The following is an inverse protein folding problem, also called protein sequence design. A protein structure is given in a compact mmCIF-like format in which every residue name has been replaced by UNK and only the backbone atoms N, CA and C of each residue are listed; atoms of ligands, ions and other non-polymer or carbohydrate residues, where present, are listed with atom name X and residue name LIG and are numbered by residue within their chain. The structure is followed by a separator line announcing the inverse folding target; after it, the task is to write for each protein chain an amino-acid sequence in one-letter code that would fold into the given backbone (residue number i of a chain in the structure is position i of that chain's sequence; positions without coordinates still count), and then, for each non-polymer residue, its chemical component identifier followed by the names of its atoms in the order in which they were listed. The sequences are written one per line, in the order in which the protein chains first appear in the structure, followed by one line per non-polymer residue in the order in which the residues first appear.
data_IF_598605433865
#
_entry.id   IF_598605433865
#
_cell.length_a   1.000
_cell.length_b   1.000
_cell.length_c   1.000
_cell.angle_alpha   90.00
_cell.angle_beta   90.00
_cell.angle_gamma   90.00
#
_symmetry.space_group_name_H-M   'P 1'
#
loop_
_entity.id
_entity.type
_entity.pdbx_description
1 polymer ?
#
# COMPACT_ATOMS: atom_id res chain seq x y z
N UNK A 1 1.40 1.25 -50.88
CA UNK A 1 2.19 2.43 -49.66
C UNK A 1 2.05 1.46 -48.52
N UNK A 2 3.27 1.10 -48.02
CA UNK A 2 3.82 0.96 -46.99
C UNK A 2 3.23 1.65 -45.96
N UNK A 3 2.62 1.06 -44.36
CA UNK A 3 2.38 1.77 -43.16
C UNK A 3 3.57 2.61 -42.56
N UNK A 4 3.26 3.87 -42.66
CA UNK A 4 3.72 4.63 -41.89
C UNK A 4 4.09 4.36 -40.47
N UNK A 5 5.38 4.12 -40.31
CA UNK A 5 5.78 3.03 -39.24
C UNK A 5 5.66 4.96 -38.42
N UNK A 6 4.76 5.13 -37.40
CA UNK A 6 5.21 5.77 -36.50
C UNK A 6 7.08 5.88 -35.17
N UNK A 7 7.56 7.40 -35.30
CA UNK A 7 8.42 7.32 -34.24
C UNK A 7 8.28 6.71 -33.24
N UNK A 8 9.32 5.84 -32.66
CA UNK A 8 9.42 4.93 -31.47
C UNK A 8 8.80 5.68 -30.58
N UNK A 9 8.93 7.14 -30.25
CA UNK A 9 8.27 7.60 -29.06
C UNK A 9 7.02 7.99 -29.37
N UNK A 10 6.30 7.71 -30.63
CA UNK A 10 4.28 7.52 -31.11
C UNK A 10 4.01 6.64 -30.98
N UNK A 11 4.71 5.58 -30.73
CA UNK A 11 3.74 4.10 -30.48
C UNK A 11 3.70 3.83 -29.71
N UNK A 12 2.01 3.32 -29.55
CA UNK A 12 1.03 3.01 -28.25
C UNK A 12 2.10 2.44 -26.82
N UNK A 13 2.87 1.63 -27.27
CA UNK A 13 3.87 0.82 -26.41
C UNK A 13 4.55 2.19 -25.67
N UNK A 14 5.46 2.68 -26.28
CA UNK A 14 6.33 3.36 -25.07
C UNK A 14 5.57 4.63 -24.53
N UNK A 15 4.17 4.70 -25.25
CA UNK A 15 3.67 5.99 -24.60
C UNK A 15 3.26 5.36 -23.43
N UNK A 16 2.54 4.42 -23.47
CA UNK A 16 2.03 3.40 -22.16
C UNK A 16 3.24 3.27 -21.17
N UNK A 17 4.42 2.79 -21.37
CA UNK A 17 5.67 2.86 -20.91
C UNK A 17 6.18 3.30 -20.03
N UNK A 18 6.12 4.66 -20.77
CA UNK A 18 6.63 6.28 -20.31
C UNK A 18 5.50 6.71 -19.07
N UNK A 19 4.40 6.43 -19.50
CA UNK A 19 3.38 7.25 -18.23
C UNK A 19 3.87 5.99 -16.90
N UNK A 20 3.85 4.89 -17.30
CA UNK A 20 3.84 3.74 -15.85
C UNK A 20 5.10 4.18 -14.89
N UNK A 21 6.29 4.67 -16.30
CA UNK A 21 7.54 4.72 -15.45
C UNK A 21 7.21 5.97 -14.77
N UNK A 22 6.56 7.13 -14.85
CA UNK A 22 6.52 8.23 -14.48
C UNK A 22 5.88 8.03 -13.58
N UNK A 23 4.71 7.56 -13.41
CA UNK A 23 3.85 7.32 -12.23
C UNK A 23 4.24 6.71 -11.24
N UNK A 24 5.05 5.21 -11.63
CA UNK A 24 5.91 4.66 -10.14
C UNK A 24 6.97 5.79 -9.64
N UNK A 25 7.89 6.38 -10.60
CA UNK A 25 8.69 7.38 -9.89
C UNK A 25 8.62 8.46 -8.80
N UNK A 26 6.76 8.99 -9.52
CA UNK A 26 6.22 10.08 -8.53
C UNK A 26 6.08 9.41 -7.35
N UNK A 27 5.41 7.86 -7.19
CA UNK A 27 5.18 7.22 -6.46
C UNK A 27 6.03 6.98 -5.42
N UNK A 28 7.17 6.50 -5.76
CA UNK A 28 8.52 6.04 -5.14
C UNK A 28 9.04 7.25 -4.47
N UNK A 29 9.22 8.54 -5.59
CA UNK A 29 9.55 9.56 -4.65
C UNK A 29 8.96 10.40 -3.70
N UNK A 30 7.31 10.26 -3.71
CA UNK A 30 6.25 10.65 -2.34
C UNK A 30 6.75 9.14 -0.81
N UNK A 31 6.92 8.50 -1.07
CA UNK A 31 7.16 7.23 -0.27
C UNK A 31 8.54 7.41 0.30
N UNK A 32 9.40 7.71 -0.26
CA UNK A 32 10.80 8.14 0.26
C UNK A 32 10.71 9.48 1.10
N UNK A 33 10.38 10.15 0.40
CA UNK A 33 10.20 11.25 0.80
C UNK A 33 9.27 11.17 2.70
N UNK A 34 8.04 10.41 2.50
CA UNK A 34 7.72 10.24 3.99
C UNK A 34 9.12 9.33 4.65
N UNK A 35 9.47 8.46 3.86
CA UNK A 35 10.24 7.69 4.56
C UNK A 35 11.26 8.01 5.69
N UNK A 36 12.08 8.66 4.83
CA UNK A 36 12.87 10.12 4.84
C UNK A 36 12.76 10.92 6.19
N UNK A 37 11.79 11.52 6.05
CA UNK A 37 10.70 12.83 6.95
C UNK A 37 10.60 11.72 8.06
N UNK A 38 9.94 10.41 8.36
CA UNK A 38 9.73 9.82 9.93
C UNK A 38 10.85 9.74 10.18
N UNK A 39 12.29 8.93 9.11
CA UNK A 39 13.50 8.39 10.32
C UNK A 39 13.87 9.99 10.88
N UNK A 40 14.51 10.67 10.20
CA UNK A 40 15.01 11.95 10.49
C UNK A 40 14.03 12.28 11.86
N UNK A 41 13.07 12.53 11.98
CA UNK A 41 12.17 13.22 13.11
C UNK A 41 11.91 12.43 14.33
N UNK A 42 12.03 10.89 13.60
CA UNK A 42 12.42 9.94 15.24
C UNK A 42 13.85 10.07 15.84
N UNK A 43 14.88 10.07 14.82
CA UNK A 43 15.79 10.35 15.51
C UNK A 43 16.51 11.82 15.72
N UNK A 44 16.09 12.85 15.28
CA UNK A 44 16.15 13.68 16.07
C UNK A 44 15.50 14.77 17.08
N UNK A 45 13.99 13.79 17.09
CA UNK A 45 13.17 14.62 18.63
C UNK A 45 12.86 13.48 19.32
N UNK A 46 12.83 12.22 18.83
CA UNK A 46 12.64 11.12 20.05
C UNK A 46 11.23 10.55 20.01
N UNK A 47 10.61 10.55 21.60
CA UNK A 47 8.94 10.36 21.69
C UNK A 47 8.46 11.54 20.91
N UNK A 48 8.41 12.39 21.83
CA UNK A 48 7.90 14.06 21.33
C UNK A 48 7.48 14.19 19.98
N UNK A 49 8.84 13.44 18.99
CA UNK A 49 8.10 14.29 17.99
C UNK A 49 6.92 13.03 16.91
N UNK A 50 5.60 12.97 17.43
CA UNK A 50 5.15 11.85 16.50
C UNK A 50 3.88 12.62 16.32
N UNK A 51 3.95 13.40 17.06
CA UNK A 51 2.10 14.23 16.96
C UNK A 51 2.92 15.71 15.59
N UNK A 52 3.72 16.26 15.80
CA UNK A 52 4.47 16.74 14.74
C UNK A 52 4.20 15.88 13.33
N UNK A 53 4.94 14.60 13.23
CA UNK A 53 4.89 13.96 12.15
C UNK A 53 3.91 13.59 11.71
N UNK A 54 3.02 13.58 12.28
CA UNK A 54 1.52 12.66 11.38
C UNK A 54 1.07 14.30 10.96
N UNK A 55 1.06 15.64 11.45
CA UNK A 55 0.27 16.61 10.89
C UNK A 55 1.23 16.87 9.72
N UNK A 56 2.60 16.66 9.74
CA UNK A 56 3.58 17.18 8.13
C UNK A 56 3.10 15.75 7.48
N UNK A 57 3.27 14.57 7.30
CA UNK A 57 3.49 13.56 6.48
C UNK A 57 1.97 12.92 5.97
N UNK A 58 0.29 12.50 7.08
CA UNK A 58 -0.35 12.16 6.75
C UNK A 58 -0.98 12.80 5.66
N UNK A 59 -0.65 14.43 5.83
CA UNK A 59 -1.43 14.84 3.97
C UNK A 59 -0.48 13.61 3.26
N UNK A 60 0.68 13.81 2.88
CA UNK A 60 1.17 13.56 1.81
C UNK A 60 1.09 11.82 1.79
N UNK A 61 0.89 10.97 2.84
CA UNK A 61 0.77 10.00 2.83
C UNK A 61 -0.70 9.27 2.45
N UNK A 62 -1.66 10.30 2.67
CA UNK A 62 -3.01 10.27 2.13
C UNK A 62 -3.38 10.38 0.47
N UNK A 63 -2.41 11.71 0.33
CA UNK A 63 -2.04 11.55 -1.00
C UNK A 63 -1.87 10.55 -2.27
N UNK A 64 -0.67 9.94 -1.63
CA UNK A 64 0.27 8.72 -2.08
C UNK A 64 -0.69 7.58 -2.18
N UNK A 65 -1.59 7.04 -0.93
CA UNK A 65 -2.58 6.01 -0.81
C UNK A 65 -3.59 6.34 -1.91
N UNK A 66 -4.21 7.22 -1.70
CA UNK A 66 -5.02 7.50 -3.16
C UNK A 66 -4.82 7.36 -4.31
N UNK A 67 -3.76 8.37 -4.81
CA UNK A 67 -2.85 7.70 -6.25
C UNK A 67 -3.03 6.29 -6.37
N UNK A 68 -2.58 5.45 -5.71
CA UNK A 68 -2.20 4.01 -6.02
C UNK A 68 -3.40 3.43 -6.37
N UNK A 69 -4.95 4.29 -5.76
CA UNK A 69 -5.98 3.15 -6.19
C UNK A 69 -6.42 3.66 -7.52
N UNK A 70 -5.24 4.12 -8.28
CA UNK A 70 -5.48 4.28 -10.14
C UNK A 70 -4.37 3.05 -10.13
N UNK A 71 -3.41 2.08 -10.02
CA UNK A 71 -3.10 1.12 -9.74
C UNK A 71 -4.38 -0.21 -9.94
N UNK A 72 -5.46 0.05 -9.61
CA UNK A 72 -6.49 -0.85 -9.82
C UNK A 72 -7.48 -0.43 -10.90
N UNK A 73 -7.13 0.43 -11.30
CA UNK A 73 -7.51 0.96 -12.76
C UNK A 73 -6.64 1.08 -13.89
N UNK A 74 -5.77 0.81 -13.91
CA UNK A 74 -4.63 0.20 -14.48
C UNK A 74 -4.32 -0.78 -14.75
N UNK A 75 -5.04 -1.95 -13.58
CA UNK A 75 -5.02 -3.54 -13.94
C UNK A 75 -6.39 -3.87 -14.45
N UNK A 76 -7.46 -2.92 -13.91
CA UNK A 76 -8.71 -3.73 -14.65
C UNK A 76 -8.88 -2.85 -16.16
N UNK A 77 -7.93 -1.80 -16.28
CA UNK A 77 -8.03 -1.61 -18.35
C UNK A 77 -7.02 -2.08 -18.96
N UNK A 78 -6.41 -2.95 -18.10
CA UNK A 78 -5.46 -4.27 -19.14
C UNK A 78 -3.85 -3.26 -19.46
N UNK A 79 -3.86 -2.13 -18.55
CA UNK A 79 -2.43 -1.34 -18.63
C UNK A 79 -1.48 -1.90 -18.02
N UNK A 80 -1.74 -2.51 -16.51
CA UNK A 80 -0.78 -3.60 -15.75
C UNK A 80 -1.21 -4.93 -15.68
N UNK A 81 -0.22 -6.14 -15.90
CA UNK A 81 -0.89 -7.50 -15.93
C UNK A 81 -0.01 -8.31 -14.78
N UNK A 82 -1.57 -7.74 -13.38
CA UNK A 82 -1.24 -8.25 -12.74
C UNK A 82 -2.28 -8.84 -12.18
N UNK A 83 -2.33 -9.24 -10.88
CA UNK A 83 -4.11 -10.01 -10.34
C UNK A 83 -4.81 -8.76 -9.75
N UNK A 84 -5.93 -8.27 -9.70
CA UNK A 84 -6.45 -7.42 -9.71
C UNK A 84 -7.12 -8.13 -8.45
N UNK A 85 -7.44 -9.01 -8.12
CA UNK A 85 -8.23 -9.13 -6.35
C UNK A 85 -7.05 -9.05 -5.41
N UNK A 86 -6.38 -9.53 -5.07
CA UNK A 86 -4.92 -9.10 -4.06
C UNK A 86 -4.34 -7.93 -4.45
N UNK A 87 -4.56 -7.12 -5.11
CA UNK A 87 -4.27 -5.83 -5.07
C UNK A 87 -5.53 -4.86 -4.46
N UNK A 88 -6.61 -5.02 -4.75
CA UNK A 88 -7.69 -4.62 -4.52
C UNK A 88 -7.59 -4.80 -3.12
N UNK A 89 -7.53 -6.09 -2.30
CA UNK A 89 -8.06 -6.57 -1.01
C UNK A 89 -6.89 -5.44 0.04
N UNK A 90 -5.37 -5.49 -0.81
CA UNK A 90 -3.99 -4.69 -0.44
C UNK A 90 -4.72 -3.04 -0.11
N UNK A 91 -5.15 -2.74 -1.01
CA UNK A 91 -5.38 -0.99 -1.44
C UNK A 91 -6.66 -0.78 -0.27
N UNK A 92 -7.88 -1.81 -0.45
CA UNK A 92 -9.13 -1.25 0.27
C UNK A 92 -8.40 -1.32 1.95
N UNK A 93 -7.69 -2.68 2.18
CA UNK A 93 -7.10 -2.75 3.76
C UNK A 93 -6.55 -1.23 4.49
N UNK A 94 -6.03 -0.69 3.63
CA UNK A 94 -4.57 0.36 3.76
C UNK A 94 -5.77 1.36 3.82
N UNK A 95 -6.72 1.46 2.58
CA UNK A 95 -7.11 3.24 2.90
C UNK A 95 -8.09 3.10 4.07
N UNK A 96 -9.26 2.04 3.93
CA UNK A 96 -9.86 1.93 5.58
C UNK A 96 -9.17 2.10 6.91
N UNK A 97 -8.01 1.55 7.05
CA UNK A 97 -7.14 2.22 8.15
C UNK A 97 -7.16 3.24 8.17
N UNK A 98 -6.06 3.80 7.13
CA UNK A 98 -5.91 5.30 6.78
C UNK A 98 -6.76 6.37 6.97
N UNK A 99 -7.81 6.69 6.60
CA UNK A 99 -8.91 6.94 6.43
C UNK A 99 -9.87 6.76 7.54
N UNK A 100 -10.56 5.86 7.62
CA UNK A 100 -11.87 4.93 8.54
C UNK A 100 -11.07 5.63 10.04
N UNK A 101 -9.78 4.84 10.24
CA UNK A 101 -9.42 4.74 11.44
C UNK A 101 -8.62 5.74 12.29
N UNK A 102 -7.71 5.81 11.38
CA UNK A 102 -6.46 6.90 11.78
C UNK A 102 -6.98 8.53 11.56
N UNK A 103 -7.43 8.75 10.36
CA UNK A 103 -7.71 10.42 9.98
C UNK A 103 -8.90 10.15 10.84
N UNK A 104 -10.06 9.94 11.38
CA UNK A 104 -11.06 10.17 11.62
C UNK A 104 -11.09 10.44 13.23
N UNK A 105 -9.72 9.67 14.43
CA UNK A 105 -9.31 10.18 15.15
C UNK A 105 -8.24 10.46 15.65
N UNK A 106 -7.75 12.01 15.92
CA UNK A 106 -6.80 12.69 16.25
C UNK A 106 -5.89 12.01 16.97
N UNK A 107 -6.49 11.23 18.16
CA UNK A 107 -6.45 10.74 19.33
C UNK A 107 -4.82 9.97 18.90
N UNK A 108 -5.60 8.65 18.15
CA UNK A 108 -4.97 7.56 17.07
C UNK A 108 -3.69 8.07 16.28
N UNK A 109 -3.90 9.01 15.65
CA UNK A 109 -2.93 9.50 15.14
C UNK A 109 -1.39 9.90 16.03
N UNK A 110 -1.43 9.98 17.15
CA UNK A 110 0.12 10.06 18.00
C UNK A 110 0.17 8.60 18.64
N UNK A 111 -0.24 8.02 18.49
CA UNK A 111 0.12 6.48 19.42
C UNK A 111 1.40 5.96 17.99
N UNK A 112 2.20 5.10 18.71
CA UNK A 112 3.34 4.61 18.39
C UNK A 112 2.83 3.75 16.92
N UNK A 113 1.59 3.32 17.06
CA UNK A 113 0.98 1.87 16.27
C UNK A 113 1.09 2.93 14.81
N UNK A 114 0.66 4.19 14.47
CA UNK A 114 0.56 4.46 13.44
C UNK A 114 2.06 4.67 13.50
N UNK A 115 3.02 5.29 13.76
CA UNK A 115 4.11 5.59 13.11
C UNK A 115 4.90 4.27 12.70
N UNK A 116 4.54 2.45 13.57
CA UNK A 116 4.90 1.79 13.23
C UNK A 116 4.60 1.37 11.71
N UNK A 117 3.14 1.95 11.68
CA UNK A 117 2.63 1.27 10.00
C UNK A 117 2.76 1.91 9.23
N UNK A 118 3.30 3.29 9.42
CA UNK A 118 3.51 3.85 7.89
C UNK A 118 5.30 3.71 7.72
N UNK A 119 5.89 3.67 8.37
CA UNK A 119 6.87 2.89 8.09
C UNK A 119 7.08 1.56 7.42
N UNK A 120 6.36 0.35 7.64
CA UNK A 120 6.24 -0.78 7.20
C UNK A 120 5.61 -0.36 5.65
N UNK A 121 4.35 0.32 5.65
CA UNK A 121 3.75 0.89 4.43
C UNK A 121 4.77 1.34 3.32
N UNK A 122 5.43 2.21 4.05
CA UNK A 122 6.34 2.91 2.74
C UNK A 122 7.40 2.18 2.37
N UNK A 123 7.83 1.14 3.57
CA UNK A 123 9.18 0.48 2.82
C UNK A 123 9.08 -0.33 1.81
N UNK A 124 7.55 -1.23 1.92
CA UNK A 124 7.20 -1.77 1.16
C UNK A 124 6.80 -1.40 0.03
N UNK A 125 6.07 -0.14 -0.19
CA UNK A 125 6.04 0.23 -1.53
C UNK A 125 7.12 0.76 -2.18
N UNK A 126 8.00 1.49 -1.41
CA UNK A 126 9.82 1.92 -2.42
C UNK A 126 10.19 0.68 -3.09
N UNK A 127 10.34 -0.30 -1.91
CA UNK A 127 10.63 -1.82 -3.11
C UNK A 127 9.71 -2.09 -3.98
N UNK A 128 8.60 -2.44 -4.17
CA UNK A 128 7.83 -2.24 -4.96
C UNK A 128 8.22 -1.39 -6.35
N UNK A 129 8.13 -0.10 -6.12
CA UNK A 129 7.59 1.29 -7.00
C UNK A 129 9.30 0.74 -7.64
N UNK A 130 9.98 0.96 -6.62
CA UNK A 130 11.86 0.68 -7.34
C UNK A 130 11.42 -0.26 -8.35
N UNK A 131 11.11 -1.57 -8.36
CA UNK A 131 10.78 -2.98 -8.78
C UNK A 131 9.85 -2.95 -10.26
N UNK A 132 8.40 -2.14 -10.27
CA UNK A 132 7.77 -1.81 -11.20
C UNK A 132 7.85 -1.15 -12.11
N UNK A 133 9.27 0.07 -11.61
CA UNK A 133 10.12 1.10 -12.15
C UNK A 133 10.74 0.30 -13.29
N UNK A 134 11.84 0.14 -12.78
CA UNK A 134 13.00 -1.37 -13.72
C UNK A 134 11.88 -1.99 -14.39
N UNK A 135 10.90 -3.13 -14.19
CA UNK A 135 10.08 -3.17 -14.93
C UNK A 135 9.45 -3.51 -16.09
N UNK A 136 8.86 -1.78 -15.86
CA UNK A 136 8.48 -1.11 -16.96
C UNK A 136 9.63 -0.79 -18.70
N UNK A 137 10.65 -0.30 -17.86
CA UNK A 137 11.84 -0.34 -18.98
C UNK A 137 12.87 -1.56 -19.52
N UNK A 138 12.48 -2.66 -19.17
CA UNK A 138 12.61 -4.14 -19.31
C UNK A 138 14.23 -4.34 -18.72
N UNK A 139 14.48 -3.54 -17.36
CA UNK A 139 15.51 -3.53 -16.41
C UNK A 139 15.49 -4.54 -15.76
N UNK A 140 16.02 -6.06 -14.95
CA UNK A 140 15.70 -6.72 -13.99
C UNK A 140 17.26 -7.22 -13.20
N UNK A 141 17.22 -6.56 -11.67
CA UNK A 141 18.34 -6.83 -11.34
C UNK A 141 17.55 -8.17 -10.25
N UNK A 142 18.61 -9.10 -10.19
CA UNK A 142 18.20 -10.57 -9.45
C UNK A 142 18.00 -10.19 -7.99
N UNK A 143 18.97 -8.96 -7.54
CA UNK A 143 18.73 -8.84 -5.96
C UNK A 143 17.22 -8.05 -5.65
N UNK A 144 17.38 -6.82 -6.47
CA UNK A 144 15.74 -5.98 -6.45
C UNK A 144 14.79 -7.13 -7.01
N UNK A 145 14.86 -8.01 -7.69
CA UNK A 145 13.59 -8.68 -7.77
C UNK A 145 13.49 -9.94 -6.46
N UNK A 146 14.18 -10.22 -6.10
CA UNK A 146 14.63 -11.89 -4.95
C UNK A 146 13.71 -10.62 -3.54
N UNK A 147 14.22 -9.26 -3.61
CA UNK A 147 13.92 -8.74 -2.02
C UNK A 147 12.65 -8.14 -2.54
N UNK A 148 11.91 -7.53 -3.86
CA UNK A 148 10.67 -7.43 -4.13
C UNK A 148 9.70 -8.53 -3.64
N UNK A 149 10.07 -9.35 -4.16
CA UNK A 149 9.05 -10.59 -3.55
C UNK A 149 9.43 -11.64 -2.09
N UNK A 150 10.43 -10.71 -1.71
CA UNK A 150 10.42 -11.45 -0.57
C UNK A 150 9.89 -10.72 0.91
N UNK A 151 10.21 -8.99 1.04
CA UNK A 151 10.38 -8.47 1.70
C UNK A 151 8.57 -8.61 2.63
N UNK A 152 8.22 -8.74 1.44
CA UNK A 152 6.28 -8.84 1.77
C UNK A 152 5.98 -9.66 2.84
N UNK A 153 6.85 -11.16 2.80
CA UNK A 153 6.27 -11.91 3.46
C UNK A 153 6.51 -11.75 5.26
N UNK A 154 7.49 -10.92 5.62
CA UNK A 154 7.45 -10.61 6.91
C UNK A 154 6.78 -9.42 7.31
N UNK A 155 6.72 -8.55 6.40
CA UNK A 155 6.28 -7.15 6.63
C UNK A 155 4.99 -7.13 6.69
N UNK A 156 4.27 -8.26 5.86
CA UNK A 156 2.94 -8.16 5.71
C UNK A 156 1.72 -8.54 6.70
N UNK A 157 2.35 -9.60 7.82
CA UNK A 157 1.60 -9.89 8.70
C UNK A 157 1.94 -8.89 9.58
N UNK A 158 3.09 -7.95 9.66
CA UNK A 158 3.08 -7.25 10.72
C UNK A 158 2.73 -5.82 10.47
N UNK A 159 2.40 -5.47 9.41
CA UNK A 159 1.28 -4.57 8.97
C UNK A 159 -0.27 -5.08 9.48
N UNK A 160 -0.83 -6.16 8.95
CA UNK A 160 -2.02 -6.71 9.93
C UNK A 160 -2.02 -6.53 11.04
N UNK A 161 -1.26 -6.89 11.59
CA UNK A 161 -1.27 -6.96 13.03
C UNK A 161 -0.87 -5.55 13.71
N UNK A 162 0.35 -4.75 13.51
CA UNK A 162 -0.45 -3.25 13.97
C UNK A 162 -1.20 -2.81 13.14
N UNK A 163 -2.15 -2.95 11.95
CA UNK A 163 -3.56 -2.40 11.94
C UNK A 163 -4.39 -2.99 12.83
N UNK A 164 -4.56 -4.45 13.46
CA UNK A 164 -5.65 -4.58 14.15
C UNK A 164 -5.06 -4.42 15.87
N UNK A 165 -4.17 -3.74 15.82
CA UNK A 165 -3.92 -3.17 17.20
C UNK A 165 -4.14 -1.57 16.88
N UNK A 166 -3.76 -1.04 15.96
CA UNK A 166 -4.75 0.39 15.69
C UNK A 166 -6.13 0.61 15.54
N UNK A 167 -6.82 -0.41 15.40
CA UNK A 167 -8.08 -0.69 15.69
C UNK A 167 -8.76 -1.01 16.87
N UNK A 168 -8.22 -1.64 17.11
CA UNK A 168 -8.18 -2.09 19.05
C UNK A 168 -7.83 -0.64 20.11
N UNK A 169 -6.87 -0.49 19.73
CA UNK A 169 -6.57 1.32 20.14
C UNK A 169 -7.35 2.35 20.40
N UNK A 170 -8.69 2.23 18.59
CA UNK A 170 -9.85 3.27 18.29
C UNK A 170 -10.67 3.15 18.84
N UNK A 171 -11.51 1.82 19.52
CA UNK A 171 -12.40 1.34 19.61
C UNK A 171 -12.57 2.23 20.86
N UNK A 172 -12.34 2.31 21.78
CA UNK A 172 -12.98 3.12 23.19
C UNK A 172 -13.49 4.35 22.42
N UNK A 173 -11.94 5.09 21.71
CA UNK A 173 -12.86 6.50 20.94
C UNK A 173 -13.99 6.58 20.02
N UNK A 174 -13.79 5.57 19.49
CA UNK A 174 -15.71 5.28 18.87
C UNK A 174 -16.88 5.10 20.00
N UNK A 175 -16.22 4.70 20.78
CA UNK A 175 -17.38 4.40 21.55
C UNK A 175 -17.84 5.61 22.51
N UNK A 176 -16.80 6.30 22.64
CA UNK A 176 -17.22 7.69 23.89
C UNK A 176 -17.77 8.35 22.69
N UNK A 177 -16.89 9.30 21.73
CA UNK A 177 -17.09 10.02 20.44
C UNK A 177 -18.48 9.91 19.75
N UNK A 178 -18.93 8.75 19.57
CA UNK A 178 -20.22 8.24 18.67
C UNK A 178 -20.14 8.67 17.09
N UNK A 179 -18.45 8.58 16.47
CA UNK A 179 -18.80 9.14 15.41
C UNK A 179 -18.62 8.18 14.26
N UNK A 180 -19.37 8.47 13.23
CA UNK A 180 -20.29 7.42 12.45
C UNK A 180 -21.04 6.52 12.58
N UNK A 181 -21.42 6.97 13.99
CA UNK A 181 -23.07 5.56 14.64
C UNK A 181 -24.12 6.68 14.29
N UNK A 182 -24.64 5.76 12.75
CA UNK A 182 -26.00 6.82 12.70
C UNK A 182 -27.48 5.72 13.12
N UNK A 183 -28.08 6.35 14.00
CA UNK A 183 -29.12 5.79 14.75
C UNK A 183 -30.27 6.15 13.01
N UNK A 184 -30.73 4.45 12.53
CA UNK A 184 -31.08 4.61 11.18
C UNK A 184 -32.90 4.43 12.60
N UNK A 185 -34.05 5.09 11.29
CA UNK A 185 -35.17 5.02 11.57
C UNK A 185 -35.90 4.04 11.98
N UNK A 186 -35.38 2.31 11.67
CA UNK A 186 -35.98 1.41 11.78
C UNK A 186 -34.74 0.76 12.83
N UNK A 187 -35.12 -0.12 13.97
CA UNK A 187 -34.75 -0.66 14.91
C UNK A 187 -33.20 -1.21 14.85
N UNK A 188 -32.68 -1.02 13.93
CA UNK A 188 -30.98 -1.67 13.48
C UNK A 188 -30.46 -0.42 13.86
N UNK A 189 -29.88 -0.37 15.30
CA UNK A 189 -28.90 0.99 14.99
C UNK A 189 -27.42 0.21 14.95
N UNK A 190 -26.80 0.30 13.62
CA UNK A 190 -25.90 0.16 13.64
C UNK A 190 -24.61 0.70 14.42
N UNK A 191 -24.21 -0.04 15.26
CA UNK A 191 -22.73 0.89 16.34
C UNK A 191 -21.79 0.64 15.25
N UNK A 192 -21.20 1.92 15.28
CA UNK A 192 -19.99 1.39 14.38
C UNK A 192 -18.95 0.82 14.50
N UNK A 193 -18.54 0.83 16.44
CA UNK A 193 -17.91 0.04 16.75
C UNK A 193 -17.80 -1.78 17.02
N UNK A 194 -18.96 -2.34 16.26
CA UNK A 194 -19.74 -4.01 15.78
C UNK A 194 -19.13 -4.00 14.58
N UNK A 195 -19.36 -2.79 13.36
CA UNK A 195 -18.87 -3.15 12.37
C UNK A 195 -17.08 -3.13 12.19
N UNK A 196 -16.03 -2.45 13.11
CA UNK A 196 -14.61 -2.28 13.47
C UNK A 196 -14.47 -3.35 13.78
N UNK A 197 -15.39 -4.26 14.39
CA UNK A 197 -15.17 -6.00 14.96
C UNK A 197 -15.08 -6.99 14.37
N UNK A 198 -16.07 -6.52 13.57
CA UNK A 198 -16.11 -7.63 12.47
C UNK A 198 -15.59 -7.35 11.49
N UNK A 199 -14.62 -6.39 10.91
CA UNK A 199 -13.78 -5.76 10.28
C UNK A 199 -12.45 -6.65 10.79
N UNK A 200 -11.71 -6.43 12.24
CA UNK A 200 -11.11 -7.05 12.63
C UNK A 200 -11.02 -8.56 12.10
N UNK A 201 -12.14 -8.78 12.14
CA UNK A 201 -12.15 -10.94 11.67
C UNK A 201 -11.47 -11.04 10.22
N UNK A 202 -12.42 -9.89 9.88
CA UNK A 202 -11.90 -10.28 8.17
C UNK A 202 -10.63 -9.75 7.71
N UNK A 203 -10.00 -8.76 8.31
CA UNK A 203 -8.62 -8.65 8.20
C UNK A 203 -7.81 -9.93 7.98
N UNK A 204 -8.08 -10.87 9.15
CA UNK A 204 -7.19 -11.77 9.15
C UNK A 204 -7.24 -13.15 8.28
N UNK A 205 -8.38 -12.95 7.84
CA UNK A 205 -8.75 -13.79 6.63
C UNK A 205 -8.39 -13.22 5.15
N UNK A 206 -8.62 -12.04 5.29
CA UNK A 206 -8.13 -11.24 3.56
C UNK A 206 -6.06 -11.62 4.08
N UNK A 207 -6.09 -11.19 5.26
CA UNK A 207 -4.25 -11.33 5.04
C UNK A 207 -4.20 -12.99 4.62
N UNK A 208 -4.60 -13.75 5.45
CA UNK A 208 -4.26 -15.66 4.62
C UNK A 208 -4.81 -15.86 2.69
N UNK A 209 -5.72 -15.39 2.48
CA UNK A 209 -5.86 -15.54 0.85
C UNK A 209 -5.12 -14.07 0.22
N UNK A 210 -4.89 -13.54 0.98
CA UNK A 210 -3.83 -12.24 0.16
C UNK A 210 -2.26 -13.48 0.17
N UNK A 211 -1.82 -13.59 1.34
CA UNK A 211 -0.27 -14.36 1.39
C UNK A 211 0.13 -15.30 0.87
N UNK A 212 -1.23 -16.28 0.54
CA UNK A 212 -1.18 -17.14 0.09
C UNK A 212 -1.33 -17.36 -1.60
N UNK A 213 -1.80 -16.32 -2.27
CA UNK A 213 -1.72 -15.69 -3.32
C UNK A 213 0.01 -15.20 -3.73
N UNK A 214 0.01 -14.18 -3.07
CA UNK A 214 1.43 -13.55 -3.44
C UNK A 214 2.53 -14.70 -3.08
N UNK A 215 2.17 -15.76 -2.01
CA UNK A 215 2.92 -16.88 -1.98
C UNK A 215 3.25 -17.59 -3.42
N UNK A 216 2.11 -17.43 -4.07
CA UNK A 216 2.13 -18.37 -5.36
C UNK A 216 2.52 -17.69 -6.35
N UNK A 217 2.52 -16.48 -6.41
CA UNK A 217 2.97 -15.38 -7.46
C UNK A 217 4.84 -15.25 -7.55
N UNK A 218 5.45 -15.74 -6.06
CA UNK A 218 6.25 -15.78 -5.96
C UNK A 218 6.99 -16.63 -6.18
N UNK A 219 6.47 -18.23 -6.47
CA UNK A 219 6.78 -18.99 -6.96
C UNK A 219 7.62 -19.16 -8.27
N UNK A 220 6.27 -18.41 -9.05
CA UNK A 220 6.17 -18.99 -10.27
C UNK A 220 7.26 -17.80 -11.30
N UNK A 221 7.54 -16.75 -10.37
CA UNK A 221 7.89 -15.37 -10.91
C UNK A 221 9.85 -15.51 -11.10
N UNK A 222 10.15 -16.56 -9.60
CA UNK A 222 11.22 -17.17 -9.22
C UNK A 222 12.16 -17.72 -9.63
N UNK A 223 11.02 -18.99 -10.29
CA UNK A 223 11.28 -20.05 -11.81
C UNK A 223 11.42 -19.68 -12.85
N UNK A 224 10.69 -18.69 -13.06
CA UNK A 224 11.06 -18.01 -14.74
C UNK A 224 12.37 -17.68 -14.37
N UNK A 225 12.92 -16.67 -13.32
CA UNK A 225 13.90 -16.06 -13.42
C UNK A 225 15.08 -16.78 -13.06
N UNK A 226 15.07 -18.08 -12.79
CA UNK A 226 16.55 -18.57 -12.29
C UNK A 226 16.45 -19.41 -13.50
N UNK A 227 15.53 -19.76 -14.26
CA UNK A 227 15.27 -20.34 -15.96
C UNK A 227 15.87 -19.39 -16.69
N UNK A 228 15.65 -18.34 -16.83
CA UNK A 228 16.34 -17.29 -17.32
C UNK A 228 17.73 -17.00 -17.22
N UNK A 229 18.38 -17.05 -16.04
CA UNK A 229 19.55 -16.94 -15.50
C UNK A 229 20.59 -17.82 -16.24
N UNK A 230 20.15 -19.66 -16.15
CA UNK A 230 20.53 -20.79 -17.02
C UNK A 230 20.69 -20.49 -18.09
N UNK A 231 19.82 -19.57 -18.81
CA UNK A 231 20.08 -19.79 -20.13
C UNK A 231 21.07 -18.57 -20.68
N UNK A 232 21.06 -17.95 -19.78
CA UNK A 232 22.38 -16.67 -19.91
C UNK A 232 23.88 -17.34 -19.79
#
# INVERSE_FOLDING_TARGET
MGPVELPAWLQPRYRKNAYLFIYYLIQFCGHSWIFTNMTVRFFSFGKDSMVDTFYAIGLVMRLCQSISLLELLHIYVGIESDHLLPRFLQLTERIIILFVVITSQEEVQEKYVVCVLFIFWNVLDMVRYTYSMLSVIGISYAVLTWLSQTLWMPIYPLCVLAEAFAIYQSLPYFESFGTYSTKLPFDLSIYFPYVLKMYLMMLFIGMYFTYSHLYSERRDILRVFLIKKKKM
#
